data_IF_325035116752
#
_entry.id   IF_325035116752
#
_cell.length_a   1.000
_cell.length_b   1.000
_cell.length_c   1.000
_cell.angle_alpha   90.00
_cell.angle_beta   90.00
_cell.angle_gamma   90.00
#
_symmetry.space_group_name_H-M   'P 1'
#
loop_
_entity.id
_entity.type
_entity.pdbx_description
1 polymer ?
#
# COMPACT_ATOMS: atom_id res chain seq x y z
N UNK A 1 -24.78 -3.72 -0.25
CA UNK A 1 -23.44 -3.63 0.24
C UNK A 1 -23.36 -3.98 1.76
N UNK A 2 -22.96 -4.60 2.04
CA UNK A 2 -22.45 -5.40 3.49
C UNK A 2 -20.97 -4.69 3.80
N UNK A 3 -20.93 -3.95 4.68
CA UNK A 3 -19.41 -2.77 4.71
C UNK A 3 -19.33 -3.60 6.30
N UNK A 4 -18.21 -3.87 6.67
CA UNK A 4 -17.91 -4.21 8.14
C UNK A 4 -17.26 -3.06 8.49
N UNK A 5 -17.15 -1.96 9.12
CA UNK A 5 -16.40 -0.91 9.32
C UNK A 5 -15.71 -1.27 11.11
N UNK A 6 -14.63 -1.35 11.07
CA UNK A 6 -13.40 -1.82 12.29
C UNK A 6 -13.16 0.11 12.39
N UNK A 7 -13.84 -0.09 13.31
CA UNK A 7 -12.72 1.44 14.41
C UNK A 7 -11.88 0.90 15.09
N UNK A 8 -10.73 1.03 14.88
CA UNK A 8 -8.75 0.74 15.07
C UNK A 8 -7.53 1.24 14.11
N UNK A 9 -6.52 1.42 14.91
CA UNK A 9 -5.77 1.66 14.19
C UNK A 9 -5.64 0.66 13.09
N UNK A 10 -5.15 0.90 11.85
CA UNK A 10 -5.06 0.06 10.21
C UNK A 10 -4.24 -1.22 10.86
N UNK A 11 -3.47 -1.20 11.21
CA UNK A 11 -2.33 -1.86 11.38
C UNK A 11 -2.66 -3.28 12.64
N UNK A 12 -3.40 -2.87 13.41
CA UNK A 12 -3.84 -3.61 14.77
C UNK A 12 -5.17 -4.63 13.58
N UNK A 13 -6.23 -3.72 13.16
CA UNK A 13 -7.43 -4.30 12.27
C UNK A 13 -6.75 -5.58 10.82
N UNK A 14 -5.52 -5.30 10.35
CA UNK A 14 -5.17 -6.07 9.27
C UNK A 14 -4.73 -7.33 10.03
N UNK A 15 -3.89 -6.63 11.20
CA UNK A 15 -3.50 -8.34 11.91
C UNK A 15 -4.81 -9.22 12.45
N UNK A 16 -5.31 -8.55 12.67
CA UNK A 16 -6.79 -9.01 13.23
C UNK A 16 -7.53 -9.98 12.20
N UNK A 17 -7.44 -9.23 10.86
CA UNK A 17 -7.69 -10.02 10.06
C UNK A 17 -7.20 -11.55 9.61
N UNK A 18 -5.84 -10.63 9.45
CA UNK A 18 -4.56 -11.96 9.20
C UNK A 18 -5.14 -12.89 10.09
N UNK A 19 -5.14 -13.02 11.59
CA UNK A 19 -5.24 -13.94 12.50
C UNK A 19 -6.70 -14.69 12.35
N UNK A 20 -8.00 -13.79 11.88
CA UNK A 20 -8.90 -15.12 11.65
C UNK A 20 -9.60 -15.44 10.70
N UNK A 21 -9.06 -14.57 9.53
CA UNK A 21 -9.37 -15.25 8.21
C UNK A 21 -7.95 -16.08 7.46
N UNK A 22 -6.80 -15.67 7.69
CA UNK A 22 -5.54 -15.97 7.51
C UNK A 22 -5.60 -15.77 6.06
N UNK A 23 -4.21 -16.16 5.10
CA UNK A 23 -3.51 -15.66 4.44
C UNK A 23 -4.29 -15.80 3.25
N UNK A 24 -4.42 -14.60 2.13
CA UNK A 24 -4.74 -14.36 0.81
C UNK A 24 -6.08 -14.49 0.82
N UNK A 25 -7.23 -14.02 1.98
CA UNK A 25 -9.18 -14.30 2.11
C UNK A 25 -8.95 -12.81 1.08
N UNK A 26 -8.57 -12.03 0.28
CA UNK A 26 -9.17 -10.99 -0.77
C UNK A 26 -8.69 -10.62 -1.94
N UNK A 27 -9.53 -10.16 -2.49
CA UNK A 27 -9.38 -9.83 -3.96
C UNK A 27 -8.03 -9.02 -3.87
N UNK A 28 -8.53 -7.47 -3.80
CA UNK A 28 -8.42 -6.61 -3.51
C UNK A 28 -7.93 -5.88 -2.08
N UNK A 29 -6.89 -4.74 -2.05
CA UNK A 29 -6.59 -3.74 -0.98
C UNK A 29 -6.38 -1.92 -1.51
N UNK A 30 -7.04 -1.25 -0.98
CA UNK A 30 -6.79 0.12 -1.45
C UNK A 30 -6.21 0.75 0.09
N UNK A 31 -4.57 1.61 -0.06
CA UNK A 31 -4.14 1.89 0.61
C UNK A 31 -4.12 3.20 0.85
N UNK A 32 -4.98 3.97 1.18
CA UNK A 32 -4.84 5.63 1.34
C UNK A 32 -5.38 6.23 2.34
N UNK A 33 -3.95 6.02 3.74
CA UNK A 33 -3.84 6.34 5.17
C UNK A 33 -2.13 6.88 5.59
N UNK A 34 -2.09 7.15 6.63
CA UNK A 34 -0.59 7.78 7.29
C UNK A 34 0.64 7.41 5.88
N UNK A 35 1.17 8.12 5.32
CA UNK A 35 2.40 7.38 4.37
C UNK A 35 3.50 6.79 5.06
N UNK A 36 3.65 7.27 6.13
CA UNK A 36 4.90 6.88 7.08
C UNK A 36 4.27 5.41 7.14
N UNK A 37 3.16 4.65 7.46
CA UNK A 37 3.08 3.41 7.88
C UNK A 37 2.71 2.57 6.23
N UNK A 38 3.03 3.38 5.54
CA UNK A 38 2.72 2.45 3.97
C UNK A 38 3.47 1.22 3.82
N UNK A 39 4.43 1.11 4.19
CA UNK A 39 5.39 0.13 4.50
C UNK A 39 4.75 -1.48 5.24
N UNK A 40 4.41 -1.04 5.92
CA UNK A 40 3.50 -2.01 7.11
C UNK A 40 2.43 -2.38 6.81
N UNK A 41 1.59 -1.54 6.06
CA UNK A 41 0.07 -1.92 5.47
C UNK A 41 0.55 -2.48 4.29
N UNK A 42 1.47 -2.50 3.53
CA UNK A 42 1.49 -2.91 2.06
C UNK A 42 1.99 -4.41 2.41
N UNK A 43 2.77 -4.84 3.38
CA UNK A 43 3.40 -6.10 3.87
C UNK A 43 1.82 -7.18 4.28
N UNK A 44 1.82 -6.45 5.25
CA UNK A 44 0.25 -7.26 5.85
C UNK A 44 -0.83 -7.16 4.66
N UNK A 45 -0.89 -6.37 3.75
CA UNK A 45 -1.96 -6.57 2.27
C UNK A 45 -0.70 -7.50 1.74
N UNK A 46 -0.16 -7.50 1.49
CA UNK A 46 0.83 -8.77 0.63
C UNK A 46 0.30 -9.79 1.47
N UNK A 47 0.17 -10.16 2.31
CA UNK A 47 -0.38 -11.45 3.29
C UNK A 47 -1.82 -11.85 2.75
N UNK A 48 -2.62 -10.78 2.93
CA UNK A 48 -3.76 -10.96 2.93
C UNK A 48 -4.76 -10.79 1.31
N UNK A 49 -3.80 -10.34 0.82
CA UNK A 49 -4.43 -10.29 -0.43
C UNK A 49 -3.94 -11.79 -1.35
N UNK A 50 -4.55 -12.28 -2.06
CA UNK A 50 -4.83 -13.73 -2.75
C UNK A 50 -3.29 -13.20 -3.83
N UNK A 51 -2.93 -15.04 -4.28
CA UNK A 51 -1.77 -14.30 -6.12
C UNK A 51 -2.97 -14.05 -6.96
N UNK A 52 -2.40 -13.18 -7.71
CA UNK A 52 -2.52 -12.75 -8.36
C UNK A 52 -3.79 -11.54 -8.17
N UNK A 53 -4.16 -11.33 -7.03
CA UNK A 53 -4.61 -10.14 -6.54
C UNK A 53 -4.01 -8.66 -6.88
N UNK A 54 -4.49 -7.69 -6.54
CA UNK A 54 -3.66 -6.40 -6.54
C UNK A 54 -4.05 -5.09 -5.30
N UNK A 55 -2.74 -4.68 -4.84
CA UNK A 55 -2.65 -3.83 -4.23
C UNK A 55 -2.99 -2.41 -4.82
N UNK A 56 -3.96 -1.22 -4.50
CA UNK A 56 -4.00 0.04 -4.94
C UNK A 56 -2.91 0.75 -4.23
N UNK A 57 -2.15 1.62 -4.25
CA UNK A 57 -1.77 2.45 -3.23
C UNK A 57 -1.58 3.99 -3.67
N UNK A 58 -2.24 4.90 -2.76
CA UNK A 58 -2.82 6.33 -3.58
C UNK A 58 -1.67 7.19 -2.71
N UNK A 59 -1.41 8.40 -3.90
CA UNK A 59 -0.62 9.85 -3.71
C UNK A 59 0.61 8.79 -3.43
N UNK A 60 1.28 8.41 -4.15
CA UNK A 60 2.84 7.89 -4.35
C UNK A 60 3.55 8.88 -5.72
N UNK A 61 2.84 9.89 -6.07
CA UNK A 61 3.49 11.09 -6.78
C UNK A 61 3.39 11.95 -5.92
N UNK A 62 2.71 12.40 -4.84
CA UNK A 62 2.75 13.48 -3.62
C UNK A 62 3.40 14.56 -3.85
N UNK A 63 2.66 15.23 -5.13
CA UNK A 63 2.10 16.68 -5.89
C UNK A 63 3.95 16.66 -6.22
N UNK A 64 4.09 15.49 -6.92
CA UNK A 64 5.61 15.66 -7.16
C UNK A 64 6.91 15.64 -6.62
N UNK A 65 6.74 16.23 -5.25
CA UNK A 65 7.52 16.29 -4.34
C UNK A 65 8.68 15.25 -4.32
N UNK A 66 7.84 14.05 -4.70
CA UNK A 66 8.77 12.57 -4.47
C UNK A 66 9.94 12.44 -5.43
N UNK A 67 9.94 13.27 -6.64
CA UNK A 67 11.04 13.89 -7.58
C UNK A 67 11.86 14.92 -7.14
N UNK A 68 11.88 15.96 -6.54
CA UNK A 68 12.47 16.74 -5.77
C UNK A 68 13.34 16.34 -4.78
N UNK A 69 14.63 16.57 -5.53
CA UNK A 69 15.65 16.32 -4.31
C UNK A 69 16.07 17.51 -3.20
N UNK A 70 15.42 18.59 -3.13
CA UNK A 70 15.57 19.37 -2.19
C UNK A 70 14.41 19.50 -1.10
N UNK A 71 13.41 18.01 -1.09
CA UNK A 71 12.45 17.97 -0.31
C UNK A 71 12.93 17.05 0.48
N UNK A 72 12.70 17.45 1.71
CA UNK A 72 13.19 16.06 3.08
C UNK A 72 12.34 15.95 3.94
N UNK A 73 10.93 16.44 4.38
CA UNK A 73 9.69 16.34 4.98
C UNK A 73 9.73 14.48 5.25
N UNK A 74 9.31 14.07 6.39
CA UNK A 74 8.98 12.72 6.67
C UNK A 74 8.09 12.15 5.76
N UNK A 75 6.92 12.52 5.18
CA UNK A 75 6.30 11.68 4.34
C UNK A 75 7.00 12.31 3.49
N UNK A 76 7.33 12.68 2.16
CA UNK A 76 8.08 13.03 1.23
C UNK A 76 9.09 11.91 1.07
N UNK A 77 9.99 11.65 2.67
CA UNK A 77 10.71 10.56 2.69
C UNK A 77 10.58 9.31 2.55
N UNK A 78 9.32 8.58 2.81
CA UNK A 78 8.96 7.36 3.29
C UNK A 78 8.38 7.12 1.91
N UNK A 79 7.74 8.01 1.14
CA UNK A 79 6.98 7.64 0.04
C UNK A 79 8.29 7.16 -0.70
N UNK A 80 9.35 8.26 -1.13
CA UNK A 80 10.46 7.80 -1.97
C UNK A 80 11.10 6.09 -1.21
N UNK A 81 11.00 6.04 0.03
CA UNK A 81 11.36 4.71 0.64
C UNK A 81 10.62 3.78 0.25
N UNK A 82 9.21 4.20 0.19
CA UNK A 82 8.41 2.95 -0.20
C UNK A 82 8.31 2.79 -1.67
N UNK A 83 8.51 3.81 -2.43
CA UNK A 83 8.51 3.47 -4.12
C UNK A 83 9.44 2.77 -4.24
N UNK A 84 10.61 2.96 -3.99
CA UNK A 84 12.01 2.21 -4.16
C UNK A 84 11.55 0.78 -3.44
N UNK A 85 11.64 0.03 -2.34
CA UNK A 85 11.04 -0.55 -1.90
C UNK A 85 10.23 -1.66 -2.62
N UNK A 86 9.03 -0.92 -3.25
CA UNK A 86 8.29 -1.43 -3.57
C UNK A 86 8.26 -1.58 -5.53
N UNK A 87 9.19 -1.04 -6.20
CA UNK A 87 10.23 -1.11 -7.61
C UNK A 87 11.14 -2.47 -7.48
N UNK A 88 11.65 -2.27 -6.01
CA UNK A 88 12.53 -3.57 -6.26
C UNK A 88 11.89 -5.16 -5.60
N UNK A 89 10.63 -5.04 -5.30
CA UNK A 89 9.74 -6.42 -4.64
C UNK A 89 9.74 -7.34 -5.87
N UNK A 90 10.05 -8.52 -5.43
CA UNK A 90 9.76 -9.93 -6.80
C UNK A 90 8.41 -10.23 -6.85
N UNK A 91 8.16 -10.05 -5.38
CA UNK A 91 6.69 -10.62 -4.64
C UNK A 91 5.62 -9.96 -5.88
N UNK A 92 5.67 -8.86 -6.41
CA UNK A 92 4.58 -8.03 -7.48
C UNK A 92 5.05 -7.70 -8.37
N UNK A 93 3.96 -7.47 -9.20
CA UNK A 93 4.62 -6.99 -10.55
C UNK A 93 3.80 -5.91 -10.43
N UNK A 94 4.38 -4.05 -10.40
CA UNK A 94 4.12 -2.95 -10.47
C UNK A 94 4.28 -1.98 -11.30
N UNK A 95 3.19 -1.58 -11.55
CA UNK A 95 2.78 -0.01 -12.49
C UNK A 95 2.08 1.53 -11.61
N UNK A 96 2.92 2.09 -11.84
CA UNK A 96 2.51 3.81 -11.69
C UNK A 96 1.72 4.31 -12.44
N UNK A 97 0.53 4.60 -11.99
CA UNK A 97 0.07 5.50 -12.77
C UNK A 97 -0.28 7.29 -12.56
N UNK A 98 -0.57 8.00 -13.56
CA UNK A 98 -1.00 9.56 -13.24
C UNK A 98 -2.19 9.76 -13.19
N UNK A 99 -3.09 8.50 -12.30
CA UNK A 99 -4.42 8.80 -11.52
C UNK A 99 -4.45 9.76 -10.37
N UNK A 100 -5.08 10.60 -9.86
CA UNK A 100 -5.13 11.51 -8.64
C UNK A 100 -3.53 12.22 -8.49
N UNK A 101 -3.33 11.50 -7.18
CA UNK A 101 -1.98 11.85 -6.80
C UNK A 101 -0.79 11.11 -6.91
N UNK A 102 -1.06 10.22 -7.85
CA UNK A 102 -0.05 8.73 -8.59
C UNK A 102 -0.68 7.99 -7.64
N UNK A 103 -0.80 6.62 -8.20
CA UNK A 103 -1.14 5.36 -8.09
C UNK A 103 -0.48 4.23 -8.38
N UNK A 104 0.44 3.39 -7.38
CA UNK A 104 0.69 2.47 -7.62
C UNK A 104 -0.22 0.86 -7.64
N UNK A 105 -0.02 0.53 -8.48
CA UNK A 105 -1.18 -0.55 -8.96
C UNK A 105 -0.09 -1.65 -9.06
N UNK A 106 0.28 -2.84 -7.75
CA UNK A 106 0.75 -3.91 -7.44
C UNK A 106 0.27 -5.03 -7.50
N UNK A 107 0.09 -5.87 -8.86
CA UNK A 107 -0.33 -7.21 -8.62
C UNK A 107 0.47 -8.34 -7.69
N UNK A 108 0.06 -9.49 -7.09
CA UNK A 108 0.43 -9.96 -6.18
C UNK A 108 1.09 -11.19 -7.16
N UNK A 109 2.36 -11.75 -7.26
CA UNK A 109 2.69 -12.87 -8.43
C UNK A 109 2.61 -14.20 -7.85
#
# INVERSE_FOLDING_TARGET
>A
MDIDARLAPAEDSLRQLLADEGPGGYDFAFIDADKRAYGKYFELCLQLVRQGGLIAVDNVLWYGKVADSQVDDKATVALREFNAAVLADPRVTLSIVPVGDGMALCRKR
#
